data_IF_528929677179
#
_entry.id   IF_528929677179
#
_cell.length_a   1.000
_cell.length_b   1.000
_cell.length_c   1.000
_cell.angle_alpha   90.00
_cell.angle_beta   90.00
_cell.angle_gamma   90.00
#
_symmetry.space_group_name_H-M   'P 1'
#
loop_
_entity.id
_entity.type
_entity.pdbx_description
1 polymer ?
#
# COMPACT_ATOMS: atom_id res chain seq x y z
N UNK A 1 19.73 -22.92 -31.06
CA UNK A 1 19.96 -21.06 -30.36
C UNK A 1 19.96 -21.39 -28.58
N UNK A 2 20.87 -20.70 -28.32
CA UNK A 2 21.56 -20.76 -26.92
C UNK A 2 23.13 -21.09 -27.40
N UNK A 3 23.96 -20.50 -27.73
CA UNK A 3 25.67 -20.72 -28.12
C UNK A 3 26.08 -19.72 -26.70
N UNK A 4 25.39 -19.30 -25.75
CA UNK A 4 25.85 -17.91 -25.09
C UNK A 4 26.03 -18.18 -23.66
N UNK A 5 26.01 -19.38 -22.84
CA UNK A 5 26.24 -19.56 -21.79
C UNK A 5 27.52 -20.01 -21.43
N UNK A 6 28.46 -20.31 -22.05
CA UNK A 6 29.71 -20.80 -21.87
C UNK A 6 30.76 -19.70 -21.65
N UNK A 7 30.29 -18.39 -21.46
CA UNK A 7 30.96 -17.12 -21.49
C UNK A 7 30.59 -16.34 -19.77
N UNK A 8 29.54 -17.15 -19.24
CA UNK A 8 29.15 -17.03 -17.90
C UNK A 8 29.89 -17.98 -16.43
N UNK A 9 30.19 -17.47 -16.24
CA UNK A 9 31.21 -18.19 -15.02
C UNK A 9 29.81 -18.80 -14.10
N UNK A 10 29.53 -20.34 -14.13
CA UNK A 10 29.34 -21.30 -13.38
C UNK A 10 28.69 -20.46 -12.10
N UNK A 11 29.21 -20.11 -11.40
CA UNK A 11 28.92 -19.37 -10.22
C UNK A 11 27.98 -17.82 -9.55
N UNK A 12 28.23 -17.04 -10.93
CA UNK A 12 26.72 -16.40 -11.08
C UNK A 12 25.69 -16.49 -11.23
N UNK A 13 25.35 -18.33 -12.21
CA UNK A 13 23.88 -18.43 -12.47
C UNK A 13 23.30 -18.67 -11.11
N UNK A 14 21.72 -18.31 -11.42
CA UNK A 14 20.89 -17.84 -10.41
C UNK A 14 21.04 -19.36 -9.66
N UNK A 15 20.59 -20.51 -9.98
CA UNK A 15 20.73 -21.70 -9.76
C UNK A 15 22.47 -22.10 -8.69
N UNK A 16 23.29 -21.24 -9.09
CA UNK A 16 24.21 -21.85 -7.84
C UNK A 16 23.90 -20.03 -6.30
N UNK A 17 23.31 -19.55 -6.53
CA UNK A 17 22.80 -18.42 -5.65
C UNK A 17 22.29 -18.76 -4.70
N UNK A 18 22.57 -18.51 -3.21
CA UNK A 18 21.59 -19.02 -2.05
C UNK A 18 21.02 -17.48 -2.05
N UNK A 19 19.56 -17.67 -2.15
CA UNK A 19 18.30 -17.17 -2.26
C UNK A 19 18.14 -17.32 -0.63
N UNK A 20 18.48 -16.44 0.31
CA UNK A 20 17.70 -16.37 1.43
C UNK A 20 16.28 -15.98 1.76
N UNK A 21 15.31 -16.49 2.39
CA UNK A 21 14.39 -16.03 2.45
C UNK A 21 14.15 -15.04 3.77
N UNK A 22 14.49 -13.91 3.92
CA UNK A 22 14.70 -13.04 5.17
C UNK A 22 13.64 -12.33 5.26
N UNK A 23 12.25 -12.41 4.42
CA UNK A 23 11.22 -11.37 4.50
C UNK A 23 11.33 -9.83 4.24
N UNK A 24 10.70 -8.94 4.80
CA UNK A 24 10.92 -7.71 5.03
C UNK A 24 10.36 -6.93 6.29
N UNK A 25 10.51 -5.56 6.34
CA UNK A 25 9.50 -5.03 7.69
C UNK A 25 8.53 -5.37 8.16
N UNK A 26 7.64 -5.88 7.23
CA UNK A 26 5.91 -6.13 7.62
C UNK A 26 6.43 -7.85 8.15
N UNK A 27 6.81 -8.19 7.37
CA UNK A 27 6.73 -9.89 7.76
C UNK A 27 7.98 -10.44 7.68
N UNK A 28 8.75 -11.88 8.25
CA UNK A 28 9.60 -12.23 8.12
C UNK A 28 10.27 -13.54 7.15
N UNK A 29 9.26 -13.95 6.34
CA UNK A 29 9.41 -14.97 5.00
C UNK A 29 8.59 -14.40 3.48
N UNK A 30 8.97 -14.19 3.00
CA UNK A 30 7.93 -13.87 1.44
C UNK A 30 7.04 -15.39 1.23
N UNK A 31 8.46 -16.36 1.08
CA UNK A 31 7.19 -17.61 0.97
C UNK A 31 6.20 -18.13 1.83
N UNK A 32 5.91 -17.57 2.80
CA UNK A 32 4.94 -17.38 3.74
C UNK A 32 3.90 -16.38 4.33
N UNK A 33 4.73 -15.30 3.04
CA UNK A 33 3.94 -13.95 3.49
C UNK A 33 2.11 -14.00 3.61
N UNK A 34 1.48 -13.34 4.25
CA UNK A 34 -0.12 -13.17 4.56
C UNK A 34 -0.58 -12.41 3.81
N UNK A 35 0.46 -11.38 3.13
CA UNK A 35 0.13 -10.07 2.77
C UNK A 35 -0.89 -10.43 1.02
N UNK A 36 -1.75 -9.63 0.49
CA UNK A 36 -2.29 -10.06 -0.45
C UNK A 36 -1.39 -9.35 -1.92
N UNK A 37 -0.34 -8.52 -1.35
CA UNK A 37 0.33 -8.26 -2.63
C UNK A 37 1.55 -7.95 -1.66
N UNK A 38 2.82 -8.07 -2.49
CA UNK A 38 4.12 -7.59 -2.04
C UNK A 38 4.12 -6.54 -1.50
N UNK A 39 5.10 -5.97 -0.84
CA UNK A 39 5.51 -4.29 -0.71
C UNK A 39 6.61 -3.88 -1.76
N UNK A 40 7.05 -5.00 -2.41
CA UNK A 40 8.51 -4.72 -3.34
C UNK A 40 7.96 -4.54 -4.63
N UNK A 41 6.82 -5.37 -5.22
CA UNK A 41 5.94 -5.49 -6.56
C UNK A 41 4.85 -4.12 -6.51
N UNK A 42 4.52 -3.63 -5.56
CA UNK A 42 3.52 -2.23 -5.73
C UNK A 42 4.19 -1.47 -4.39
N UNK A 43 5.38 -0.45 -4.75
CA UNK A 43 5.76 0.29 -3.79
C UNK A 43 4.65 1.54 -3.16
N UNK A 44 3.80 0.98 -2.30
CA UNK A 44 3.19 2.22 -1.73
C UNK A 44 1.74 1.99 -1.78
N UNK A 45 1.03 0.50 -2.02
CA UNK A 45 0.23 0.00 -2.43
C UNK A 45 -0.29 0.17 -0.24
N UNK A 46 0.76 -0.23 0.50
CA UNK A 46 -0.16 -0.34 1.60
C UNK A 46 0.03 0.76 2.53
N UNK A 47 0.72 1.86 2.21
CA UNK A 47 0.42 3.29 2.38
C UNK A 47 -0.97 3.66 2.15
N UNK A 48 -1.02 3.64 0.67
CA UNK A 48 -2.52 3.87 -0.26
C UNK A 48 -3.85 3.27 0.70
N UNK A 49 -3.91 1.74 1.08
CA UNK A 49 -4.67 1.06 1.72
C UNK A 49 -4.88 1.77 2.85
N UNK A 50 -3.56 1.86 4.06
CA UNK A 50 -4.08 2.67 5.34
C UNK A 50 -4.53 4.12 5.55
N UNK A 51 -4.58 4.75 4.23
CA UNK A 51 -4.92 6.64 3.79
C UNK A 51 -6.56 6.33 3.44
N UNK A 52 -6.90 4.61 2.64
CA UNK A 52 -7.87 4.99 2.30
C UNK A 52 -9.25 4.38 3.24
N UNK A 53 -8.83 3.44 4.00
CA UNK A 53 -9.38 2.95 5.02
C UNK A 53 -9.48 3.88 6.36
N UNK A 54 -8.58 4.85 6.76
CA UNK A 54 -8.41 5.99 7.57
C UNK A 54 -10.13 6.87 6.85
N UNK A 55 -9.56 7.68 5.15
CA UNK A 55 -10.72 8.27 4.26
C UNK A 55 -11.67 7.88 4.82
N UNK A 56 -12.02 6.35 4.16
CA UNK A 56 -13.67 6.01 4.77
C UNK A 56 -14.02 6.28 6.07
N UNK A 57 -13.07 5.57 7.05
CA UNK A 57 -13.92 6.21 8.33
C UNK A 57 -14.19 7.66 8.59
N UNK A 58 -13.22 8.40 8.49
CA UNK A 58 -13.69 9.45 8.23
C UNK A 58 -14.94 10.51 7.71
N UNK A 59 -15.24 9.93 6.16
CA UNK A 59 -16.47 10.09 5.51
C UNK A 59 -17.50 9.52 6.05
N UNK A 60 -17.44 8.67 6.86
CA UNK A 60 -19.03 8.11 7.18
C UNK A 60 -19.35 8.68 8.53
N UNK A 61 -18.32 9.10 9.50
CA UNK A 61 -18.77 10.31 10.60
C UNK A 61 -19.21 11.36 10.15
N UNK A 62 -18.74 12.06 8.97
CA UNK A 62 -18.81 13.00 8.57
C UNK A 62 -20.24 13.09 7.90
N UNK A 63 -21.05 12.22 7.19
CA UNK A 63 -22.41 11.88 7.04
C UNK A 63 -23.13 11.50 7.92
N UNK A 64 -22.60 10.82 9.24
CA UNK A 64 -23.79 10.79 10.64
C UNK A 64 -23.58 12.40 11.29
N UNK A 65 -22.68 13.45 10.77
CA UNK A 65 -23.44 14.75 11.35
C UNK A 65 -21.95 15.17 11.82
N UNK A 66 -21.01 14.95 12.02
CA UNK A 66 -19.57 14.85 12.92
C UNK A 66 -19.28 16.18 12.19
N UNK A 67 -18.88 17.26 13.10
CA UNK A 67 -18.05 18.53 12.25
C UNK A 67 -16.47 18.20 11.82
N UNK A 68 -16.52 18.87 11.16
CA UNK A 68 -14.36 18.73 10.72
C UNK A 68 -14.00 19.06 11.53
N UNK A 69 -14.38 20.29 12.48
CA UNK A 69 -13.19 20.61 13.94
C UNK A 69 -12.94 19.28 14.95
N UNK A 70 -13.73 18.84 14.88
CA UNK A 70 -14.05 17.39 15.68
C UNK A 70 -13.20 15.98 15.27
N UNK A 71 -13.52 16.26 13.74
CA UNK A 71 -12.53 14.99 13.32
C UNK A 71 -11.20 15.65 12.93
N UNK A 72 -10.61 16.20 12.87
CA UNK A 72 -9.34 17.18 13.26
C UNK A 72 -8.71 16.74 14.06
N UNK A 73 -9.37 16.67 15.25
CA UNK A 73 -9.10 16.63 16.82
C UNK A 73 -8.88 14.78 17.13
N UNK A 74 -9.60 14.13 16.74
CA UNK A 74 -10.12 12.92 16.85
C UNK A 74 -8.99 11.65 16.19
N UNK A 75 -8.53 12.48 15.01
CA UNK A 75 -8.02 11.89 13.81
C UNK A 75 -6.61 12.51 14.43
N UNK A 76 -6.31 13.44 14.93
CA UNK A 76 -4.90 14.04 15.09
C UNK A 76 -4.84 14.97 13.37
N UNK A 77 -5.60 15.03 13.19
CA UNK A 77 -4.97 16.23 11.84
C UNK A 77 -5.55 17.30 11.59
N UNK A 78 -4.91 17.79 10.41
CA UNK A 78 -4.99 19.09 10.05
C UNK A 78 -6.62 19.11 9.18
N UNK A 79 -7.35 20.45 9.34
CA UNK A 79 -8.58 20.42 8.98
C UNK A 79 -8.39 20.37 7.89
N UNK A 80 -7.25 20.78 7.18
CA UNK A 80 -6.95 20.75 5.55
C UNK A 80 -7.25 19.57 4.87
N UNK A 81 -6.53 18.25 6.06
CA UNK A 81 -6.30 17.26 5.88
C UNK A 81 -7.69 16.26 5.63
N UNK A 82 -8.68 16.60 6.49
CA UNK A 82 -9.90 15.84 6.53
C UNK A 82 -10.87 16.85 4.90
N UNK A 83 -10.34 18.08 4.83
CA UNK A 83 -10.88 18.18 3.81
C UNK A 83 -10.60 17.64 2.47
N UNK A 84 -9.29 17.51 2.17
CA UNK A 84 -8.66 16.35 1.33
C UNK A 84 -9.00 14.95 1.20
N UNK A 85 -9.32 14.52 2.70
CA UNK A 85 -9.77 12.88 2.91
C UNK A 85 -11.61 13.39 2.17
N UNK A 86 -12.23 14.33 2.17
CA UNK A 86 -13.48 14.13 1.69
C UNK A 86 -13.41 14.51 0.17
N UNK A 87 -12.90 14.62 -0.39
CA UNK A 87 -12.09 15.20 -1.89
C UNK A 87 -12.26 14.29 -2.74
N UNK A 88 -11.23 13.09 -2.02
CA UNK A 88 -10.46 11.95 -2.56
C UNK A 88 -11.52 11.35 -2.76
N UNK A 89 -12.60 11.45 -1.93
CA UNK A 89 -14.00 10.42 -1.77
C UNK A 89 -15.13 10.53 -2.91
N UNK A 90 -15.28 12.34 -2.56
CA UNK A 90 -15.96 12.54 -3.73
C UNK A 90 -15.67 12.20 -4.85
N UNK A 91 -14.31 12.62 -5.50
CA UNK A 91 -13.61 12.28 -7.15
C UNK A 91 -13.92 10.73 -7.22
N UNK A 92 -13.72 9.88 -6.15
CA UNK A 92 -13.58 8.00 -6.25
C UNK A 92 -15.21 7.71 -6.59
N UNK A 93 -16.49 8.62 -5.89
CA UNK A 93 -17.81 8.67 -6.28
C UNK A 93 -17.79 8.97 -7.51
N UNK A 94 -17.94 10.14 -8.03
CA UNK A 94 -18.08 10.51 -9.11
C UNK A 94 -17.45 9.50 -9.98
N UNK A 95 -16.16 8.97 -10.29
CA UNK A 95 -15.66 8.47 -11.49
C UNK A 95 -16.28 7.01 -11.71
N UNK A 96 -16.65 6.20 -10.21
CA UNK A 96 -17.16 4.91 -10.31
C UNK A 96 -19.43 5.04 -10.07
N UNK A 97 -19.62 6.69 -10.64
CA UNK A 97 -21.34 6.93 -10.72
C UNK A 97 -21.84 6.45 -9.28
N UNK A 98 -21.81 6.07 -8.29
CA UNK A 98 -21.71 5.50 -7.21
C UNK A 98 -22.66 6.68 -6.18
#
# INVERSE_FOLDING_TARGET
MYTDLNLVRSDTLPEYSNYIDNGCDLFDSCLNCPLPRCRYDDPGWIQKEKIEERDMKIYRKRKEGCSIKILAKEYNLSTRTIHRAMRRIEKYNEEFNL
#
